data_IF_311519136076
#
_entry.id   IF_311519136076
#
_cell.length_a   1.000
_cell.length_b   1.000
_cell.length_c   1.000
_cell.angle_alpha   90.00
_cell.angle_beta   90.00
_cell.angle_gamma   90.00
#
_symmetry.space_group_name_H-M   'P 1'
#
loop_
_entity.id
_entity.type
_entity.pdbx_description
1 polymer ?
#
# COMPACT_ATOMS: atom_id res chain seq x y z
N UNK A 1 38.39 -58.21 18.27
CA UNK A 1 38.60 -56.84 18.05
C UNK A 1 37.42 -56.42 16.69
N UNK A 2 36.88 -57.13 15.96
CA UNK A 2 35.75 -57.11 14.98
C UNK A 2 34.76 -55.92 15.25
N UNK A 3 34.35 -56.63 16.50
CA UNK A 3 32.95 -56.09 16.94
C UNK A 3 33.15 -54.39 17.69
N UNK A 4 33.90 -53.78 18.45
CA UNK A 4 34.26 -52.68 18.82
C UNK A 4 34.58 -51.66 17.84
N UNK A 5 35.09 -52.31 16.38
CA UNK A 5 34.97 -51.02 15.11
C UNK A 5 33.22 -51.05 14.55
N UNK A 6 32.87 -52.10 14.29
CA UNK A 6 31.21 -52.06 14.08
C UNK A 6 30.48 -50.65 15.17
N UNK A 7 30.69 -51.13 16.19
CA UNK A 7 29.78 -50.36 17.32
C UNK A 7 30.58 -49.06 17.18
N UNK A 8 31.62 -48.55 17.05
CA UNK A 8 32.49 -47.19 17.00
C UNK A 8 31.81 -46.78 15.54
N UNK A 9 31.52 -47.26 14.47
CA UNK A 9 31.12 -47.04 13.42
C UNK A 9 29.76 -46.70 13.18
N UNK A 10 29.01 -47.20 13.86
CA UNK A 10 27.33 -46.93 14.06
C UNK A 10 27.09 -45.79 15.37
N UNK A 11 28.30 -45.65 16.73
CA UNK A 11 27.63 -44.57 16.82
C UNK A 11 28.69 -43.26 16.16
N UNK A 12 29.18 -43.17 15.29
CA UNK A 12 29.71 -41.85 14.34
C UNK A 12 28.56 -41.83 13.88
N UNK A 13 27.83 -42.68 12.93
CA UNK A 13 26.42 -42.42 11.92
C UNK A 13 25.60 -42.15 12.74
N UNK A 14 25.33 -42.71 13.88
CA UNK A 14 24.06 -42.00 14.55
C UNK A 14 24.03 -40.56 15.27
N UNK A 15 25.89 -40.75 15.86
CA UNK A 15 26.25 -39.37 16.10
C UNK A 15 25.94 -38.35 15.20
N UNK A 16 26.42 -38.53 13.76
CA UNK A 16 25.76 -37.44 12.43
C UNK A 16 24.98 -37.59 12.14
N UNK A 17 24.33 -38.06 11.90
CA UNK A 17 23.08 -38.08 11.51
C UNK A 17 21.95 -37.66 12.85
N UNK A 18 22.41 -37.79 14.09
CA UNK A 18 21.26 -37.27 15.16
C UNK A 18 22.24 -35.50 15.31
N UNK A 19 23.55 -35.18 14.67
CA UNK A 19 23.93 -33.47 14.41
C UNK A 19 22.96 -32.86 13.07
N UNK A 20 22.92 -33.68 12.61
CA UNK A 20 22.37 -33.16 10.82
C UNK A 20 21.06 -33.05 11.29
N UNK A 21 19.88 -34.19 11.69
CA UNK A 21 18.88 -33.66 12.27
C UNK A 21 18.19 -33.07 13.51
N UNK A 22 19.31 -32.50 14.37
CA UNK A 22 18.99 -32.59 15.29
C UNK A 22 18.57 -30.74 15.70
N UNK A 23 19.35 -30.00 14.05
CA UNK A 23 18.90 -28.77 13.70
C UNK A 23 17.66 -28.76 13.68
N UNK A 24 16.57 -29.78 12.94
CA UNK A 24 15.19 -29.86 12.48
C UNK A 24 14.25 -30.54 13.91
N UNK A 25 15.22 -31.54 14.34
CA UNK A 25 14.10 -31.68 15.60
C UNK A 25 14.02 -30.41 16.95
N UNK A 26 14.93 -30.00 16.42
CA UNK A 26 14.49 -28.64 17.76
C UNK A 26 13.44 -27.54 17.53
N UNK A 27 13.33 -27.79 15.95
CA UNK A 27 12.02 -26.63 15.67
C UNK A 27 10.46 -27.60 15.87
N UNK A 28 10.44 -28.99 16.24
CA UNK A 28 9.28 -30.08 15.71
C UNK A 28 9.28 -30.14 17.09
N UNK A 29 10.01 -30.00 18.93
CA UNK A 29 10.25 -30.17 20.06
C UNK A 29 9.65 -28.43 20.78
N UNK A 30 9.62 -27.13 19.77
CA UNK A 30 9.37 -26.22 20.25
C UNK A 30 10.47 -25.60 21.02
N UNK A 31 11.88 -25.61 21.16
CA UNK A 31 13.05 -25.37 21.37
C UNK A 31 13.41 -24.58 20.40
N UNK A 32 13.33 -23.36 19.97
CA UNK A 32 13.60 -22.37 19.21
C UNK A 32 14.89 -21.93 19.13
N UNK A 33 16.10 -21.59 18.32
CA UNK A 33 16.87 -20.62 18.46
C UNK A 33 16.38 -19.49 18.60
N UNK A 34 17.33 -18.46 19.22
CA UNK A 34 16.85 -16.74 19.49
C UNK A 34 16.82 -16.35 17.80
N UNK A 35 16.68 -16.13 17.39
CA UNK A 35 15.59 -14.90 16.16
C UNK A 35 17.32 -14.74 15.70
N UNK A 36 17.93 -13.93 16.27
CA UNK A 36 18.86 -13.11 15.70
C UNK A 36 20.45 -14.09 15.51
N UNK A 37 20.14 -15.52 16.81
CA UNK A 37 21.36 -16.23 16.23
C UNK A 37 21.11 -17.06 15.11
N UNK A 38 19.23 -17.48 14.26
CA UNK A 38 19.43 -18.16 13.34
C UNK A 38 20.13 -17.65 12.20
N UNK A 39 20.99 -18.90 11.92
CA UNK A 39 21.63 -18.79 10.50
C UNK A 39 20.20 -18.13 8.57
N UNK A 40 20.89 -17.68 8.56
CA UNK A 40 20.16 -16.83 7.07
C UNK A 40 19.31 -17.97 6.09
N UNK A 41 19.96 -19.20 5.95
CA UNK A 41 19.59 -20.19 5.49
C UNK A 41 18.91 -21.17 6.26
N UNK A 42 18.33 -20.51 7.16
CA UNK A 42 16.97 -21.08 8.07
C UNK A 42 16.12 -20.21 8.69
N UNK A 43 16.42 -19.00 8.48
CA UNK A 43 15.24 -17.70 8.24
C UNK A 43 14.34 -18.38 7.89
N UNK A 44 13.96 -18.46 7.11
CA UNK A 44 12.70 -18.89 6.30
C UNK A 44 11.88 -20.26 6.83
N UNK A 45 12.33 -20.78 7.82
CA UNK A 45 11.53 -22.08 8.93
C UNK A 45 10.82 -21.41 9.35
N UNK A 46 11.05 -20.33 10.32
CA UNK A 46 10.02 -19.59 10.77
C UNK A 46 8.55 -19.31 10.39
N UNK A 47 8.76 -18.94 8.68
CA UNK A 47 8.05 -18.72 8.18
C UNK A 47 6.91 -20.30 8.04
N UNK A 48 7.36 -21.20 8.00
CA UNK A 48 6.86 -22.66 7.26
C UNK A 48 7.15 -24.03 8.49
N UNK A 49 7.31 -23.81 9.70
CA UNK A 49 7.52 -24.60 10.74
C UNK A 49 6.28 -24.56 11.83
N UNK A 50 6.77 -23.10 12.16
CA UNK A 50 6.13 -22.23 13.85
C UNK A 50 5.10 -21.56 13.60
N UNK A 51 4.04 -21.44 14.37
CA UNK A 51 2.86 -21.15 14.02
C UNK A 51 2.97 -19.88 15.15
N UNK A 52 3.34 -18.72 14.24
CA UNK A 52 3.79 -17.11 14.58
C UNK A 52 2.60 -16.52 15.25
N UNK A 53 1.26 -17.11 15.08
CA UNK A 53 -0.32 -16.53 16.02
C UNK A 53 0.38 -17.00 17.41
N UNK A 54 0.66 -17.86 17.62
CA UNK A 54 0.76 -18.34 19.17
C UNK A 54 1.94 -18.02 19.90
N UNK A 55 2.94 -17.36 19.05
CA UNK A 55 4.30 -17.26 19.81
C UNK A 55 4.24 -15.51 20.64
N UNK A 56 5.01 -15.14 21.64
CA UNK A 56 5.14 -14.13 22.18
C UNK A 56 5.38 -12.81 20.95
N UNK A 57 5.13 -11.48 21.48
CA UNK A 57 5.14 -10.54 20.49
C UNK A 57 6.84 -10.07 20.30
N UNK A 58 7.43 -10.61 21.25
CA UNK A 58 9.06 -10.01 21.38
C UNK A 58 9.94 -10.96 20.01
N UNK A 59 9.27 -12.49 20.13
CA UNK A 59 9.65 -13.37 18.55
C UNK A 59 9.45 -12.46 17.86
N UNK A 60 7.97 -11.78 17.64
CA UNK A 60 7.26 -11.32 16.26
C UNK A 60 7.62 -10.02 15.78
N UNK A 61 8.51 -9.21 16.72
CA UNK A 61 9.35 -8.29 16.83
C UNK A 61 10.63 -8.38 16.75
N UNK A 62 11.36 -9.13 16.67
CA UNK A 62 12.63 -9.53 16.50
C UNK A 62 12.72 -10.37 15.34
N UNK A 63 11.96 -11.05 14.57
CA UNK A 63 11.23 -11.52 13.61
C UNK A 63 11.01 -10.58 12.43
N UNK A 64 10.14 -9.71 12.17
CA UNK A 64 10.07 -8.50 11.47
C UNK A 64 11.22 -7.60 11.30
N UNK A 65 11.92 -7.07 12.67
CA UNK A 65 13.19 -6.26 12.50
C UNK A 65 14.35 -7.23 11.57
N UNK A 66 14.44 -8.40 12.07
CA UNK A 66 15.57 -9.48 11.10
C UNK A 66 14.98 -9.56 9.86
N UNK A 67 13.98 -9.93 9.64
CA UNK A 67 13.34 -10.15 7.84
C UNK A 67 13.38 -8.65 7.36
N UNK A 68 13.13 -7.74 7.83
CA UNK A 68 13.37 -6.23 7.26
C UNK A 68 14.68 -5.91 7.06
N UNK A 69 15.48 -6.57 7.81
CA UNK A 69 17.17 -6.48 7.51
C UNK A 69 17.75 -6.75 6.58
N UNK A 70 17.47 -8.18 6.39
CA UNK A 70 17.58 -9.49 5.63
C UNK A 70 17.36 -9.06 4.15
N UNK A 71 15.82 -8.27 4.47
CA UNK A 71 15.28 -7.99 2.51
C UNK A 71 16.14 -6.49 2.51
N UNK A 72 16.63 -5.91 3.42
CA UNK A 72 17.17 -5.19 2.58
C UNK A 72 18.30 -4.76 1.94
N UNK A 73 19.03 -6.31 2.48
CA UNK A 73 20.31 -6.79 1.83
C UNK A 73 20.04 -7.75 0.83
N UNK A 74 19.16 -7.46 -0.17
CA UNK A 74 18.78 -8.28 -0.57
C UNK A 74 18.10 -10.18 -0.68
N UNK A 75 18.47 -10.53 0.70
CA UNK A 75 17.64 -11.86 0.63
C UNK A 75 15.77 -11.72 0.51
N UNK A 76 16.04 -13.32 -0.49
CA UNK A 76 14.69 -13.31 -0.76
C UNK A 76 14.12 -14.35 0.49
N UNK A 77 13.24 -14.48 0.67
CA UNK A 77 13.01 -15.97 1.52
C UNK A 77 12.17 -17.00 0.44
N UNK A 78 12.28 -17.31 -1.02
CA UNK A 78 11.56 -17.76 -1.77
C UNK A 78 12.32 -18.38 -2.65
N UNK A 79 13.47 -17.35 -2.95
CA UNK A 79 14.32 -17.73 -4.05
C UNK A 79 13.93 -18.61 -5.05
N UNK A 80 14.60 -19.07 -6.00
CA UNK A 80 13.89 -19.35 -7.23
C UNK A 80 12.92 -20.98 -6.82
N UNK A 81 13.06 -21.48 -5.53
CA UNK A 81 12.14 -22.66 -5.58
C UNK A 81 10.57 -22.68 -6.16
N UNK A 82 10.98 -23.28 -6.78
CA UNK A 82 9.68 -24.09 -7.52
C UNK A 82 9.05 -24.78 -6.73
N UNK A 83 9.68 -25.83 -5.66
CA UNK A 83 8.51 -26.95 -5.41
C UNK A 83 7.22 -26.31 -4.46
N UNK A 84 6.17 -26.94 -5.15
CA UNK A 84 5.09 -27.16 -4.77
C UNK A 84 5.03 -27.00 -2.93
N UNK A 85 4.61 -26.38 -2.68
CA UNK A 85 4.22 -26.67 -1.36
C UNK A 85 3.45 -27.51 -1.15
N UNK A 86 3.44 -28.70 0.34
CA UNK A 86 1.68 -28.85 0.54
C UNK A 86 0.84 -27.79 1.29
N UNK A 87 -0.32 -27.81 1.36
CA UNK A 87 -1.46 -27.23 1.79
C UNK A 87 -1.45 -27.13 2.80
N UNK A 88 -0.96 -27.51 3.88
CA UNK A 88 -0.92 -27.46 4.98
C UNK A 88 0.18 -26.39 4.96
N UNK A 89 1.08 -26.55 4.98
CA UNK A 89 2.77 -25.68 4.85
C UNK A 89 2.38 -24.49 3.94
N UNK A 90 1.84 -24.55 3.23
CA UNK A 90 1.27 -23.12 2.50
C UNK A 90 0.05 -22.41 3.14
N UNK A 91 -0.43 -22.96 3.81
CA UNK A 91 -1.79 -22.30 4.82
C UNK A 91 -1.08 -21.86 6.12
N UNK A 92 -0.05 -22.28 6.72
CA UNK A 92 1.09 -21.90 7.41
C UNK A 92 1.52 -20.66 7.37
N UNK A 93 1.98 -20.73 5.68
CA UNK A 93 2.82 -19.47 5.72
C UNK A 93 2.43 -18.03 5.31
N UNK A 94 1.08 -18.41 4.48
CA UNK A 94 -0.05 -17.60 4.48
C UNK A 94 -0.64 -16.72 5.76
N UNK A 95 -0.50 -17.77 6.34
CA UNK A 95 -0.89 -17.15 7.87
C UNK A 95 0.09 -16.43 8.88
N UNK A 96 1.60 -16.89 8.81
CA UNK A 96 2.69 -16.46 9.64
C UNK A 96 3.20 -14.80 8.67
N UNK A 97 3.04 -14.87 7.11
CA UNK A 97 3.08 -13.87 6.65
C UNK A 97 2.19 -12.65 6.84
N UNK A 98 1.15 -12.64 7.24
CA UNK A 98 -0.55 -12.02 7.49
C UNK A 98 0.24 -11.64 8.92
N UNK A 99 0.50 -12.75 9.67
CA UNK A 99 0.85 -11.70 11.07
C UNK A 99 1.70 -11.12 11.43
N UNK A 100 2.89 -11.59 10.89
CA UNK A 100 3.96 -10.57 10.40
C UNK A 100 4.06 -9.24 10.01
N UNK A 101 3.05 -8.81 9.12
CA UNK A 101 2.93 -7.83 8.17
C UNK A 101 1.85 -7.27 9.24
N UNK A 102 0.76 -7.99 9.68
CA UNK A 102 0.15 -7.32 10.71
C UNK A 102 0.56 -6.57 11.60
N UNK A 103 1.55 -7.25 12.23
CA UNK A 103 2.51 -7.13 13.18
C UNK A 103 3.52 -5.49 13.47
N UNK A 104 4.44 -5.97 11.91
CA UNK A 104 4.88 -4.43 11.59
C UNK A 104 3.99 -3.38 11.60
N UNK A 105 2.96 -3.53 10.59
CA UNK A 105 2.04 -2.42 10.72
C UNK A 105 1.43 -1.78 12.11
N UNK A 106 1.04 -1.96 13.09
CA UNK A 106 0.82 -1.99 14.21
C UNK A 106 2.16 -1.50 15.02
N UNK A 107 3.27 -2.00 14.94
CA UNK A 107 4.57 -1.88 16.00
C UNK A 107 4.74 0.22 15.43
N UNK A 108 4.92 -0.47 13.75
CA UNK A 108 5.51 0.80 13.61
C UNK A 108 4.23 1.99 13.69
N UNK A 109 2.78 1.92 13.16
CA UNK A 109 2.34 2.84 13.46
C UNK A 109 2.07 3.52 14.85
N UNK A 110 2.54 2.34 15.66
CA UNK A 110 2.95 3.13 17.00
C UNK A 110 4.19 3.55 17.51
N UNK A 111 5.06 3.36 16.84
CA UNK A 111 6.39 3.99 16.95
C UNK A 111 6.24 5.06 16.19
N UNK A 112 5.91 5.55 14.85
CA UNK A 112 5.52 6.66 14.03
C UNK A 112 4.98 8.17 14.91
N UNK A 113 3.33 7.41 16.18
CA UNK A 113 3.24 8.58 17.45
C UNK A 113 3.59 8.91 17.97
N UNK A 114 5.13 8.03 18.16
CA UNK A 114 5.67 8.43 19.87
C UNK A 114 7.07 9.10 18.72
N UNK A 115 7.18 9.35 17.80
CA UNK A 115 8.24 10.54 16.95
C UNK A 115 8.13 11.70 17.05
N UNK A 116 9.19 12.73 17.79
CA UNK A 116 8.72 14.27 17.23
C UNK A 116 8.41 14.62 15.60
N UNK A 117 7.79 15.43 15.10
CA UNK A 117 7.24 15.97 13.60
C UNK A 117 8.49 15.81 12.78
N UNK A 118 9.80 16.10 13.11
CA UNK A 118 10.65 16.51 12.14
C UNK A 118 11.62 15.16 12.17
N UNK A 119 11.30 14.19 12.75
CA UNK A 119 11.62 12.69 12.68
C UNK A 119 10.76 11.94 11.87
N UNK A 120 9.19 12.36 11.84
CA UNK A 120 8.31 11.00 11.42
C UNK A 120 8.19 11.37 9.99
N UNK A 121 8.82 12.50 8.71
CA UNK A 121 9.01 12.78 7.60
C UNK A 121 10.29 11.74 7.10
N UNK A 122 11.29 11.01 7.94
CA UNK A 122 12.68 10.67 7.70
C UNK A 122 12.13 9.37 8.02
N UNK A 123 11.29 8.59 9.08
CA UNK A 123 10.71 7.52 9.63
C UNK A 123 9.68 7.04 8.73
N UNK A 124 8.80 7.51 7.53
CA UNK A 124 8.05 6.83 6.86
C UNK A 124 8.93 6.97 5.72
N UNK A 125 9.82 7.74 5.18
CA UNK A 125 10.63 7.34 4.00
C UNK A 125 11.18 6.03 4.06
N UNK A 126 11.98 5.34 5.45
CA UNK A 126 12.44 4.14 5.90
C UNK A 126 11.27 3.52 5.77
N UNK A 127 10.08 3.27 6.06
CA UNK A 127 9.17 2.18 6.24
C UNK A 127 8.40 2.03 4.95
N UNK A 128 8.46 3.33 3.76
CA UNK A 128 7.69 2.94 2.17
C UNK A 128 8.62 1.97 1.93
N UNK A 129 10.02 2.22 2.06
CA UNK A 129 10.78 0.81 1.07
C UNK A 129 10.51 -0.50 1.73
N UNK A 130 10.53 -0.84 3.35
CA UNK A 130 9.71 -1.59 3.76
C UNK A 130 8.20 -2.18 3.29
N UNK A 131 7.56 -1.57 2.90
CA UNK A 131 6.34 -1.93 2.67
C UNK A 131 6.33 -2.26 1.79
N UNK A 132 7.19 -1.52 0.26
CA UNK A 132 6.96 -2.46 -0.94
C UNK A 132 8.31 -4.06 -1.35
N UNK A 133 8.93 -3.86 -0.36
CA UNK A 133 9.29 -5.49 0.35
C UNK A 133 8.05 -6.37 1.10
N UNK A 134 7.30 -6.06 1.56
CA UNK A 134 6.40 -6.54 2.40
C UNK A 134 4.97 -7.07 1.38
N UNK A 135 4.82 -6.14 0.14
CA UNK A 135 4.16 -6.63 -0.60
C UNK A 135 4.44 -7.38 -1.73
N UNK A 136 5.78 -7.30 -2.13
CA UNK A 136 6.43 -8.39 -2.95
C UNK A 136 5.72 -9.32 -2.46
N UNK A 137 6.62 -9.81 -1.12
CA UNK A 137 6.34 -11.21 -0.59
C UNK A 137 5.14 -11.42 -0.56
N UNK A 138 4.17 -10.63 0.03
CA UNK A 138 2.72 -11.21 -0.04
C UNK A 138 2.59 -11.69 -1.55
N UNK A 139 2.67 -10.63 -2.57
CA UNK A 139 2.05 -11.35 -3.76
C UNK A 139 3.01 -12.33 -4.01
N UNK A 140 4.25 -12.80 -3.60
CA UNK A 140 4.88 -14.38 -3.82
C UNK A 140 4.04 -15.59 -3.22
N UNK A 141 3.89 -15.09 -1.96
CA UNK A 141 3.11 -15.74 -1.44
C UNK A 141 1.53 -16.39 -2.20
N UNK A 142 0.96 -15.53 -2.49
CA UNK A 142 -0.12 -15.84 -2.60
C UNK A 142 -0.47 -16.42 -4.25
N UNK A 143 0.47 -15.31 -5.53
CA UNK A 143 0.64 -16.06 -6.35
C UNK A 143 1.33 -17.50 -6.27
N UNK A 144 1.29 -17.92 -5.08
CA UNK A 144 1.35 -19.50 -5.51
C UNK A 144 -0.16 -20.53 -5.58
N UNK A 145 -1.06 -20.12 -5.37
CA UNK A 145 -2.27 -20.14 -5.45
C UNK A 145 -2.50 -20.29 -6.71
N UNK A 146 -3.27 -21.74 -7.49
CA UNK A 146 -3.72 -21.41 -8.49
C UNK A 146 -5.14 -20.79 -8.53
N UNK A 147 -5.17 -19.39 -8.88
CA UNK A 147 -6.72 -18.84 -8.79
C UNK A 147 -7.43 -19.64 -9.30
N UNK A 148 -8.67 -20.16 -8.93
CA UNK A 148 -9.78 -21.03 -9.18
C UNK A 148 -10.41 -20.04 -10.12
N UNK A 149 -10.46 -18.85 -10.48
CA UNK A 149 -11.51 -17.75 -10.86
C UNK A 149 -9.99 -16.82 -12.34
N UNK A 150 -8.90 -17.30 -12.03
CA UNK A 150 -8.08 -16.55 -13.02
C UNK A 150 -8.01 -15.13 -13.02
N UNK A 151 -8.63 -14.76 -12.02
CA UNK A 151 -7.89 -13.05 -12.02
C UNK A 151 -6.89 -13.28 -11.19
N UNK A 152 -6.43 -12.49 -11.48
CA UNK A 152 -4.79 -11.17 -11.33
C UNK A 152 -5.39 -10.59 -9.67
N UNK A 153 -4.89 -11.06 -8.96
CA UNK A 153 -4.57 -10.63 -7.54
C UNK A 153 -4.36 -8.88 -7.86
N UNK A 154 -5.17 -8.39 -7.03
CA UNK A 154 -5.31 -7.26 -7.11
C UNK A 154 -3.64 -6.21 -6.86
N UNK A 155 -3.33 -5.07 -7.38
CA UNK A 155 -1.61 -5.06 -7.13
C UNK A 155 -1.99 -4.28 -5.37
N UNK A 156 -3.07 -3.59 -4.64
CA UNK A 156 -3.51 -2.90 -3.44
C UNK A 156 -3.91 -4.25 -2.47
N UNK A 157 -3.82 -5.41 -3.20
CA UNK A 157 -4.71 -6.45 -1.77
C UNK A 157 -3.66 -6.85 0.15
N UNK A 158 -2.40 -5.88 -0.22
CA UNK A 158 -2.04 -5.84 1.24
C UNK A 158 -2.71 -5.17 1.69
N UNK A 159 -3.28 -3.74 0.99
CA UNK A 159 -3.45 -2.30 1.55
C UNK A 159 -5.28 -2.77 1.96
N UNK A 160 -6.05 -3.42 0.96
CA UNK A 160 -7.15 -3.62 1.38
C UNK A 160 -7.14 -4.66 2.75
N UNK A 161 -6.39 -5.17 3.20
CA UNK A 161 -5.65 -6.12 4.16
C UNK A 161 -5.68 -5.38 5.15
N UNK A 162 -4.90 -4.25 5.03
CA UNK A 162 -4.68 -3.26 6.03
C UNK A 162 -5.75 -2.62 6.46
N UNK A 163 -6.50 -2.29 5.92
CA UNK A 163 -7.53 -1.39 5.60
C UNK A 163 -8.24 -2.81 6.76
N UNK A 164 -8.75 -3.93 6.66
CA UNK A 164 -9.75 -4.46 6.98
C UNK A 164 -9.02 -5.04 8.79
N UNK A 165 -7.34 -4.94 8.85
CA UNK A 165 -7.05 -4.92 10.09
C UNK A 165 -6.94 -3.95 10.97
N UNK A 166 -7.51 -2.94 10.52
CA UNK A 166 -7.91 -1.85 11.28
C UNK A 166 -8.85 -1.82 11.34
N UNK A 167 -10.46 -2.08 10.82
CA UNK A 167 -11.14 -2.10 11.20
C UNK A 167 -11.78 -3.09 12.23
N UNK A 168 -10.94 -4.09 12.13
CA UNK A 168 -10.93 -4.96 13.01
C UNK A 168 -10.00 -4.74 14.47
N UNK A 169 -9.19 -3.66 14.56
CA UNK A 169 -8.36 -3.32 16.02
C UNK A 169 -9.14 -2.63 16.91
N UNK A 170 -8.70 -2.77 18.20
CA UNK A 170 -9.50 -2.51 19.39
C UNK A 170 -9.69 -0.40 18.83
N UNK A 171 -11.16 -0.24 19.48
CA UNK A 171 -11.44 1.05 19.09
C UNK A 171 -10.65 2.48 19.48
N UNK A 172 -9.93 1.99 20.87
CA UNK A 172 -8.54 3.06 20.71
C UNK A 172 -7.85 3.11 19.95
N UNK A 173 -7.61 1.84 19.12
CA UNK A 173 -6.06 2.31 18.71
C UNK A 173 -6.65 2.54 16.80
N UNK A 174 -7.75 2.30 16.99
CA UNK A 174 -8.40 2.80 15.42
C UNK A 174 -7.69 4.22 14.82
N UNK A 175 -7.99 5.29 15.48
CA UNK A 175 -7.95 6.36 15.24
C UNK A 175 -5.88 6.47 14.72
N UNK A 176 -5.61 5.90 15.44
CA UNK A 176 -4.18 6.13 15.49
C UNK A 176 -3.40 5.11 13.82
N UNK A 177 -4.02 4.02 13.62
CA UNK A 177 -3.96 3.30 12.67
C UNK A 177 -4.15 4.04 11.37
N UNK A 178 -5.02 4.75 11.13
CA UNK A 178 -5.74 5.31 10.03
C UNK A 178 -4.86 6.48 9.73
N UNK A 179 -4.55 7.06 11.03
CA UNK A 179 -3.76 8.28 11.33
C UNK A 179 -2.34 7.83 10.43
N UNK A 180 -1.83 6.86 10.80
CA UNK A 180 -0.82 6.22 10.49
C UNK A 180 -0.69 6.17 8.92
N UNK A 181 -1.34 5.37 8.38
CA UNK A 181 -1.86 4.87 6.94
C UNK A 181 -2.20 6.51 6.00
N UNK A 182 -2.99 7.45 6.79
CA UNK A 182 -3.09 8.50 5.81
C UNK A 182 -1.39 9.47 5.67
N UNK A 183 -1.12 9.27 6.62
CA UNK A 183 0.35 10.13 6.54
C UNK A 183 1.44 9.07 5.75
N UNK A 184 1.35 7.94 5.46
CA UNK A 184 2.67 7.07 4.54
C UNK A 184 1.65 7.34 3.14
N UNK A 185 0.64 7.74 2.84
CA UNK A 185 0.10 7.20 2.11
C UNK A 185 0.04 9.16 1.27
N UNK A 186 0.06 10.10 1.82
CA UNK A 186 0.26 11.14 1.45
C UNK A 186 1.77 11.39 1.05
N UNK A 187 2.58 10.57 1.92
CA UNK A 187 4.56 10.82 2.04
C UNK A 187 4.58 10.21 0.77
N UNK A 188 4.16 8.83 0.66
CA UNK A 188 4.08 8.14 -1.14
C UNK A 188 3.74 8.68 -2.08
N UNK A 189 2.61 9.91 -1.72
CA UNK A 189 2.26 11.01 -2.96
C UNK A 189 3.01 11.94 -2.91
N UNK A 190 4.40 12.48 -2.27
CA UNK A 190 4.85 13.32 -2.08
C UNK A 190 6.34 13.00 -2.88
N UNK A 191 6.91 11.60 -2.68
CA UNK A 191 7.53 11.13 -3.45
C UNK A 191 7.91 10.62 -4.70
N UNK A 192 6.69 9.42 -4.91
CA UNK A 192 6.64 9.20 -6.13
C UNK A 192 6.14 9.71 -7.09
N UNK A 193 6.81 9.44 -8.52
CA UNK A 193 6.09 9.78 -9.91
C UNK A 193 4.87 9.08 -10.35
N UNK A 194 3.69 9.48 -10.37
CA UNK A 194 2.70 8.63 -10.84
C UNK A 194 2.87 8.56 -12.21
N UNK A 195 2.93 9.50 -12.81
CA UNK A 195 2.78 9.41 -14.59
C UNK A 195 3.83 8.92 -15.02
N UNK A 196 4.72 8.18 -14.13
CA UNK A 196 5.88 6.99 -14.69
C UNK A 196 4.96 5.61 -14.58
N UNK A 197 3.95 5.64 -13.70
CA UNK A 197 3.27 4.60 -13.60
C UNK A 197 1.95 4.44 -14.58
N UNK A 198 1.64 3.07 -15.17
CA UNK A 198 0.48 2.57 -16.00
C UNK A 198 -0.86 3.20 -15.57
N UNK A 199 -1.48 3.47 -16.98
CA UNK A 199 -3.13 3.80 -16.51
C UNK A 199 -4.16 3.43 -15.89
N UNK A 200 -4.11 1.61 -15.27
CA UNK A 200 -4.90 1.05 -14.99
C UNK A 200 -4.25 1.02 -13.49
N UNK A 201 -3.54 1.25 -12.65
CA UNK A 201 -2.80 1.53 -11.59
C UNK A 201 -3.21 2.95 -11.36
N UNK A 202 -3.20 4.14 -12.14
CA UNK A 202 -3.81 5.63 -11.56
C UNK A 202 -5.06 5.54 -11.74
N UNK A 203 -6.10 4.80 -12.32
CA UNK A 203 -7.21 4.87 -12.37
C UNK A 203 -7.78 3.95 -10.78
N UNK A 204 -7.56 2.95 -10.63
CA UNK A 204 -7.50 2.13 -9.33
C UNK A 204 -6.83 3.06 -8.01
N UNK A 205 -5.98 4.05 -8.09
CA UNK A 205 -5.80 4.40 -7.16
C UNK A 205 -6.35 5.96 -7.10
N UNK A 206 -7.02 6.66 -7.58
CA UNK A 206 -7.43 7.47 -7.87
C UNK A 206 -9.32 7.59 -7.32
N UNK A 207 -9.46 6.15 -7.86
CA UNK A 207 -11.10 5.80 -7.42
C UNK A 207 -11.05 5.07 -6.09
N UNK A 208 -10.07 5.00 -5.59
CA UNK A 208 -9.53 4.84 -3.89
C UNK A 208 -10.03 5.53 -3.24
N UNK A 209 -8.97 6.44 -3.95
CA UNK A 209 -8.79 7.87 -3.04
C UNK A 209 -9.69 8.97 -3.12
N UNK A 210 -10.45 9.01 -4.55
CA UNK A 210 -12.77 9.31 -4.41
C UNK A 210 -13.10 9.15 -3.48
N UNK A 211 -13.19 7.75 -3.50
CA UNK A 211 -13.82 7.19 -2.40
C UNK A 211 -13.71 7.30 -0.85
N UNK A 212 -12.20 7.45 -0.39
CA UNK A 212 -11.64 7.78 1.04
C UNK A 212 -11.90 9.09 1.53
N UNK A 213 -12.29 10.46 0.32
CA UNK A 213 -12.29 11.58 0.69
C UNK A 213 -13.94 11.70 0.27
N UNK A 214 -14.84 10.85 0.24
CA UNK A 214 -16.30 11.02 0.30
C UNK A 214 -16.90 10.64 1.75
N UNK A 215 -16.02 9.83 1.91
CA UNK A 215 -15.78 9.27 3.39
C UNK A 215 -15.56 10.35 4.54
N UNK A 216 -16.73 10.68 5.42
CA UNK A 216 -16.25 12.04 6.39
C UNK A 216 -14.97 11.70 7.01
N UNK A 217 -13.56 11.51 6.53
CA UNK A 217 -12.33 11.92 7.15
C UNK A 217 -11.92 12.72 7.89
N UNK A 218 -12.57 12.56 8.72
CA UNK A 218 -12.45 14.19 9.74
C UNK A 218 -11.26 14.61 10.34
N UNK A 219 -10.51 15.28 9.54
CA UNK A 219 -10.20 16.41 10.49
C UNK A 219 -9.07 16.55 11.30
N UNK A 220 -8.06 14.80 11.20
CA UNK A 220 -6.98 14.94 11.95
C UNK A 220 -5.66 15.47 11.43
N UNK A 221 -4.86 16.67 11.39
CA UNK A 221 -4.50 17.15 10.77
C UNK A 221 -2.74 17.34 11.74
N UNK A 222 -2.35 15.87 11.08
CA UNK A 222 -0.76 15.73 11.26
C UNK A 222 -0.18 16.29 10.37
N UNK A 223 0.24 17.58 10.01
CA UNK A 223 0.81 18.24 9.01
C UNK A 223 2.24 17.65 9.12
N UNK A 224 2.56 16.81 7.90
CA UNK A 224 3.91 16.30 7.73
C UNK A 224 4.91 17.48 7.31
N UNK A 225 5.58 18.44 7.60
CA UNK A 225 6.65 18.85 7.73
C UNK A 225 7.19 18.58 5.95
N UNK A 226 6.20 19.17 4.82
CA UNK A 226 7.23 18.53 3.69
C UNK A 226 7.80 19.84 3.13
N UNK A 227 8.95 19.22 2.34
CA UNK A 227 9.76 20.20 1.94
C UNK A 227 9.06 20.77 0.17
N UNK A 228 9.20 21.80 0.07
CA UNK A 228 9.05 22.61 -1.45
C UNK A 228 8.59 21.41 -2.31
N UNK A 229 9.86 20.64 -2.66
CA UNK A 229 10.12 19.71 -3.85
C UNK A 229 8.98 18.36 -3.30
N UNK A 230 8.43 18.40 -2.33
CA UNK A 230 7.31 17.25 -1.96
C UNK A 230 5.75 18.02 -2.57
N UNK A 231 5.53 19.65 -1.89
CA UNK A 231 4.80 19.74 -2.92
C UNK A 231 4.43 19.88 -4.15
N UNK A 232 5.65 20.07 -4.94
CA UNK A 232 5.31 20.26 -6.22
C UNK A 232 4.81 18.89 -6.83
N UNK A 233 5.97 17.94 -6.35
CA UNK A 233 5.02 16.01 -6.61
C UNK A 233 4.18 15.96 -6.33
N UNK A 234 3.47 16.14 -5.01
CA UNK A 234 1.54 16.33 -4.57
C UNK A 234 0.63 17.10 -5.39
N UNK A 235 1.18 18.11 -5.80
CA UNK A 235 0.41 18.95 -7.06
C UNK A 235 0.34 18.48 -8.42
N UNK A 236 1.57 17.63 -8.77
CA UNK A 236 1.81 16.92 -10.11
C UNK A 236 0.93 15.77 -9.85
N UNK A 237 1.32 14.99 -9.26
CA UNK A 237 0.26 13.82 -8.70
C UNK A 237 -1.01 13.93 -8.31
N UNK A 238 -2.08 15.00 -7.69
CA UNK A 238 -3.11 15.32 -7.79
C UNK A 238 -3.86 15.40 -9.23
N UNK A 239 -3.15 16.30 -10.26
CA UNK A 239 -2.87 16.56 -11.23
C UNK A 239 -3.61 15.32 -11.83
N UNK A 240 -2.43 14.51 -12.03
CA UNK A 240 -2.35 12.78 -12.64
C UNK A 240 -3.38 12.06 -12.16
N UNK A 241 -3.86 12.20 -10.75
CA UNK A 241 -5.02 11.74 -10.25
C UNK A 241 -6.53 12.14 -10.85
N UNK A 242 -6.70 13.57 -10.93
CA UNK A 242 -7.98 13.63 -11.58
C UNK A 242 -7.90 13.46 -12.83
N UNK A 243 -7.20 13.51 -13.65
CA UNK A 243 -7.17 13.27 -15.24
C UNK A 243 -7.59 11.92 -15.47
N UNK A 244 -6.95 10.89 -14.76
CA UNK A 244 -7.36 9.59 -15.09
C UNK A 244 -8.88 9.30 -14.48
N UNK A 245 -9.42 9.68 -13.20
CA UNK A 245 -10.46 9.66 -12.46
C UNK A 245 -12.01 10.30 -13.79
N UNK A 246 -10.93 11.63 -14.28
CA UNK A 246 -12.37 12.06 -15.29
C UNK A 246 -12.50 11.26 -16.81
N UNK A 247 -11.32 10.37 -16.58
CA UNK A 247 -11.23 9.43 -18.12
C UNK A 247 -12.53 8.48 -17.81
N UNK A 248 -12.64 7.79 -16.48
CA UNK A 248 -13.32 7.04 -15.94
C UNK A 248 -15.19 7.44 -16.27
N UNK A 249 -14.99 8.91 -15.47
CA UNK A 249 -16.36 9.49 -15.48
C UNK A 249 -16.79 9.61 -16.68
N UNK A 250 -15.90 10.50 -17.79
CA UNK A 250 -16.12 10.37 -19.11
C UNK A 250 -16.72 9.09 -19.76
N UNK A 251 -16.59 8.13 -19.62
CA UNK A 251 -16.55 6.55 -20.25
C UNK A 251 -18.40 6.41 -19.79
N UNK A 252 -18.45 7.05 -18.23
CA UNK A 252 -19.77 6.81 -17.70
C UNK A 252 -20.47 7.70 -18.83
N UNK A 253 -20.63 9.07 -18.49
CA UNK A 253 -20.93 9.76 -19.08
C UNK A 253 -21.48 9.77 -20.12
N UNK A 254 -21.21 9.67 -21.83
CA UNK A 254 -21.40 8.64 -22.84
C UNK A 254 -22.75 7.91 -23.02
N UNK A 255 -22.71 7.15 -21.97
CA UNK A 255 -23.86 6.12 -21.41
C UNK A 255 -24.87 6.51 -21.42
N UNK A 256 -24.96 7.40 -20.23
CA UNK A 256 -26.06 8.40 -20.23
C UNK A 256 -27.38 8.70 -21.14
N UNK A 257 -28.29 8.60 -20.40
CA UNK A 257 -29.77 9.27 -21.40
C UNK A 257 -29.36 11.11 -21.08
N UNK A 258 -29.90 11.48 -21.55
CA UNK A 258 -29.76 13.05 -22.35
C UNK A 258 -30.11 13.87 -20.69
N UNK A 259 -31.29 13.02 -20.41
CA UNK A 259 -32.17 13.72 -19.04
C UNK A 259 -31.50 13.83 -17.75
N UNK A 260 -29.86 12.72 -17.85
CA UNK A 260 -29.61 12.74 -16.53
C UNK A 260 -28.18 13.12 -16.64
N UNK A 261 -27.55 13.88 -17.76
CA UNK A 261 -26.67 14.12 -18.15
C UNK A 261 -25.84 15.40 -17.30
N UNK A 262 -26.85 16.36 -17.18
CA UNK A 262 -27.13 17.64 -16.14
C UNK A 262 -26.76 17.58 -14.40
N UNK A 263 -27.20 16.43 -14.16
CA UNK A 263 -27.33 16.08 -12.82
C UNK A 263 -25.81 15.28 -12.59
N UNK A 264 -25.90 14.46 -13.03
CA UNK A 264 -24.53 13.77 -13.24
C UNK A 264 -23.29 14.95 -13.11
N UNK A 265 -22.90 16.04 -13.92
CA UNK A 265 -22.05 17.23 -14.03
C UNK A 265 -21.66 17.85 -12.66
N UNK A 266 -23.25 17.71 -12.07
CA UNK A 266 -23.52 18.54 -10.94
C UNK A 266 -22.79 17.76 -9.68
N UNK A 267 -22.91 16.34 -9.94
CA UNK A 267 -22.48 15.44 -9.10
C UNK A 267 -20.60 15.38 -8.93
N UNK A 268 -19.91 15.13 -10.29
CA UNK A 268 -18.95 15.11 -10.12
C UNK A 268 -18.26 16.18 -10.12
N UNK A 269 -18.94 17.63 -10.49
CA UNK A 269 -18.02 19.05 -9.66
C UNK A 269 -18.17 18.98 -8.31
N UNK A 270 -19.42 18.45 -7.86
CA UNK A 270 -19.31 18.34 -6.07
C UNK A 270 -18.73 17.67 -5.68
N UNK A 271 -18.18 16.13 -6.33
CA UNK A 271 -17.34 15.52 -5.84
C UNK A 271 -16.17 15.93 -6.04
N UNK A 272 -15.49 16.93 -6.48
CA UNK A 272 -13.93 17.33 -6.69
C UNK A 272 -14.11 18.54 -5.94
N UNK A 273 -14.94 18.95 -6.03
CA UNK A 273 -15.04 20.14 -4.95
C UNK A 273 -14.97 19.96 -3.77
N UNK A 274 -15.73 18.57 -2.95
CA UNK A 274 -15.35 18.10 -1.85
C UNK A 274 -14.26 17.69 -1.27
N UNK A 275 -13.20 16.92 -2.31
CA UNK A 275 -11.72 16.91 -2.02
C UNK A 275 -10.97 18.24 -1.88
N UNK A 276 -11.18 19.24 -1.67
CA UNK A 276 -10.80 20.58 -1.12
C UNK A 276 -9.35 20.68 -1.28
N UNK A 277 -9.06 20.61 -2.62
CA UNK A 277 -8.05 19.96 -3.53
C UNK A 277 -7.13 21.46 -3.29
N UNK A 278 -7.90 22.46 -2.99
CA UNK A 278 -7.26 24.16 -2.84
C UNK A 278 -6.74 24.11 -1.28
N UNK A 279 -6.51 23.40 -0.78
CA UNK A 279 -6.12 23.39 0.82
C UNK A 279 -4.93 22.25 0.31
N UNK A 280 -4.73 21.39 -0.40
CA UNK A 280 -3.78 20.38 -0.38
C UNK A 280 -2.85 20.80 -1.52
N UNK A 281 -3.34 21.95 -2.66
CA UNK A 281 -2.52 22.73 -3.24
C UNK A 281 -2.08 24.37 -3.05
N UNK A 282 -2.59 24.77 -1.98
CA UNK A 282 -2.74 26.27 -1.46
C UNK A 282 -1.63 25.76 -0.17
N UNK A 283 -0.72 25.19 0.19
CA UNK A 283 -0.36 25.04 1.73
C UNK A 283 0.53 26.92 1.96
N UNK A 284 0.56 27.11 0.94
CA UNK A 284 1.86 28.57 0.83
C UNK A 284 0.91 29.90 2.14
N UNK A 285 -0.61 29.89 2.48
CA UNK A 285 -0.52 30.06 3.99
C UNK A 285 -1.90 29.62 4.13
N UNK A 286 -2.16 28.96 5.06
CA UNK A 286 -4.19 28.10 5.29
C UNK A 286 -5.06 29.36 5.85
N UNK A 287 -4.30 30.61 5.86
CA UNK A 287 -4.76 31.75 6.52
C UNK A 287 -5.19 32.77 5.78
N UNK A 288 -4.96 32.12 4.18
CA UNK A 288 -4.98 33.40 3.20
C UNK A 288 -5.44 33.06 1.82
N UNK A 289 -6.10 31.70 1.80
CA UNK A 289 -6.50 31.04 0.88
C UNK A 289 -7.80 31.96 0.39
N UNK A 290 -7.40 33.15 -0.63
CA UNK A 290 -8.24 34.17 -1.11
C UNK A 290 -9.08 33.25 -2.10
N UNK A 291 -10.40 33.54 -2.08
CA UNK A 291 -11.79 33.01 -3.18
C UNK A 291 -10.79 33.51 -4.58
N UNK A 292 -9.87 34.06 -4.64
CA UNK A 292 -9.19 34.57 -5.92
C UNK A 292 -8.05 33.29 -6.53
N UNK A 293 -7.52 32.56 -5.04
CA UNK A 293 -6.73 31.55 -5.88
C UNK A 293 -7.43 29.95 -5.70
N UNK A 294 -8.69 29.89 -5.23
CA UNK A 294 -9.70 28.88 -5.67
C UNK A 294 -9.72 29.04 -7.32
N UNK A 295 -10.34 30.12 -7.70
CA UNK A 295 -10.70 30.58 -8.81
C UNK A 295 -9.34 30.20 -10.09
N UNK A 296 -8.37 30.71 -9.32
CA UNK A 296 -7.33 30.54 -10.46
C UNK A 296 -6.54 28.72 -10.70
N UNK A 297 -7.25 28.05 -9.85
CA UNK A 297 -6.67 26.88 -9.60
C UNK A 297 -8.26 25.93 -10.61
N UNK A 298 -8.92 26.30 -10.43
CA UNK A 298 -10.40 26.30 -11.19
C UNK A 298 -10.05 26.36 -12.64
N UNK A 299 -9.41 27.51 -12.48
CA UNK A 299 -8.91 28.46 -14.17
C UNK A 299 -7.96 27.09 -14.93
N UNK A 300 -7.11 26.92 -13.97
CA UNK A 300 -5.85 26.16 -14.01
C UNK A 300 -6.11 24.23 -14.18
N UNK A 301 -7.70 24.00 -13.91
CA UNK A 301 -7.68 22.52 -14.17
C UNK A 301 -8.60 22.86 -15.24
N UNK A 302 -9.46 23.82 -15.14
CA UNK A 302 -10.43 24.15 -16.99
C UNK A 302 -9.58 24.33 -17.70
N UNK A 303 -8.36 25.01 -17.92
CA UNK A 303 -7.45 25.33 -18.75
C UNK A 303 -6.47 23.60 -19.21
N UNK A 304 -6.33 22.59 -18.42
CA UNK A 304 -6.12 21.60 -18.39
C UNK A 304 -6.65 20.20 -19.37
N UNK A 305 -8.10 20.56 -18.81
CA UNK A 305 -9.07 19.65 -19.66
C UNK A 305 -8.48 19.53 -21.01
N UNK A 306 -8.57 20.53 -21.56
CA UNK A 306 -8.10 20.39 -23.62
C UNK A 306 -6.91 19.85 -23.48
N UNK A 307 -5.91 19.98 -22.88
CA UNK A 307 -4.89 19.31 -22.59
C UNK A 307 -5.49 17.66 -22.64
N UNK A 308 -5.50 17.28 -21.86
CA UNK A 308 -5.89 15.70 -21.12
C UNK A 308 -7.01 15.23 -22.17
N UNK A 309 -7.40 15.82 -22.85
CA UNK A 309 -8.46 15.46 -23.35
C UNK A 309 -7.95 15.04 -25.02
N UNK A 310 -6.81 15.42 -25.15
CA UNK A 310 -6.37 15.50 -26.66
C UNK A 310 -5.19 14.24 -26.62
N UNK A 311 -4.79 14.16 -25.48
CA UNK A 311 -3.58 12.86 -24.90
C UNK A 311 -4.76 11.68 -24.42
N UNK A 312 -5.71 11.66 -24.04
CA UNK A 312 -6.46 10.64 -23.78
C UNK A 312 -6.10 9.33 -24.59
N UNK A 313 -6.10 7.92 -24.38
CA UNK A 313 -6.13 6.82 -25.25
C UNK A 313 -7.40 7.22 -26.25
N UNK A 314 -7.09 6.58 -27.58
CA UNK A 314 -7.64 6.41 -28.44
C UNK A 314 -8.77 5.99 -27.85
N UNK A 315 -9.21 4.72 -27.71
CA UNK A 315 -11.02 4.14 -27.60
C UNK A 315 -11.70 5.14 -26.36
N UNK A 316 -11.25 5.89 -25.74
CA UNK A 316 -11.91 7.11 -24.54
C UNK A 316 -11.57 8.32 -24.73
N UNK A 317 -11.19 8.94 -25.94
CA UNK A 317 -10.57 10.25 -26.28
C UNK A 317 -11.78 11.31 -26.93
N UNK A 318 -12.94 10.43 -27.59
CA UNK A 318 -13.92 11.11 -27.73
C UNK A 318 -14.72 11.47 -26.74
N UNK A 319 -15.08 10.32 -26.10
CA UNK A 319 -15.87 10.04 -24.82
C UNK A 319 -15.27 11.62 -23.79
N UNK A 320 -13.99 11.61 -23.66
CA UNK A 320 -13.52 13.01 -22.98
C UNK A 320 -13.60 14.13 -23.04
N UNK A 321 -13.10 14.12 -24.85
CA UNK A 321 -13.29 15.12 -25.21
C UNK A 321 -15.12 16.57 -25.29
N UNK A 322 -15.68 15.20 -24.85
CA UNK A 322 -17.12 15.25 -24.79
C UNK A 322 -17.40 15.73 -23.48
N UNK A 323 -16.93 14.95 -21.92
CA UNK A 323 -17.32 15.62 -20.94
C UNK A 323 -16.92 16.75 -20.79
N UNK A 324 -15.06 17.11 -21.19
CA UNK A 324 -14.43 18.12 -21.24
C UNK A 324 -15.01 19.70 -21.55
N UNK A 325 -15.67 19.26 -22.96
CA UNK A 325 -16.16 20.14 -23.18
C UNK A 325 -17.21 20.63 -22.60
N UNK A 326 -18.21 19.85 -22.47
CA UNK A 326 -19.60 20.15 -21.51
C UNK A 326 -18.74 20.60 -20.05
N UNK A 327 -18.16 20.20 -19.40
CA UNK A 327 -17.50 20.60 -17.94
C UNK A 327 -17.30 21.73 -17.84
N UNK A 328 -16.59 22.58 -18.69
CA UNK A 328 -16.44 23.79 -19.32
C UNK A 328 -17.55 24.66 -19.57
N UNK A 329 -18.56 24.21 -20.88
CA UNK A 329 -19.94 24.80 -20.43
C UNK A 329 -20.38 25.11 -19.18
N UNK A 330 -20.86 24.43 -18.54
CA UNK A 330 -21.04 23.81 -17.53
C UNK A 330 -20.77 24.68 -16.57
N UNK A 331 -19.46 25.20 -16.15
CA UNK A 331 -18.26 25.87 -15.42
C UNK A 331 -18.35 27.28 -15.99
N UNK A 332 -18.68 27.34 -16.73
CA UNK A 332 -18.99 28.94 -17.84
C UNK A 332 -20.64 29.25 -17.27
N UNK A 333 -21.70 28.75 -17.16
CA UNK A 333 -22.98 28.48 -16.55
C UNK A 333 -23.08 28.90 -15.00
N UNK A 334 -22.46 28.25 -14.78
CA UNK A 334 -22.47 28.52 -13.11
C UNK A 334 -21.36 29.53 -12.63
N UNK A 335 -20.18 29.70 -13.09
CA UNK A 335 -19.62 31.19 -12.34
C UNK A 335 -20.44 32.22 -13.10
N UNK A 336 -21.08 32.08 -13.83
CA UNK A 336 -21.75 33.46 -14.70
C UNK A 336 -23.03 33.73 -13.75
N UNK A 337 -23.48 32.81 -12.90
CA UNK A 337 -25.41 33.05 -12.54
C UNK A 337 -26.43 33.04 -13.25
N UNK A 338 -25.90 32.28 -13.94
CA UNK A 338 -27.44 32.00 -15.68
C UNK A 338 -28.22 30.50 -15.11
#
# INVERSE_FOLDING_TARGET
MKSSRILMFVLLLVATGAMLSFGQWRWWIGSYPEVDSTPLDKLAYWLVLVDLESQDDKIKDDLVNRFQHELDRGWSPFGKASESLDDSTQSLLERNIDELTRHWFYTRSFEFHHLPDKEQVVFLGVQLTSVLSWVDIHRQVYARRPSETGEVASQFALFDQIDQWVMEADKGQQPDLQQSMHCAVLYWLCTEDLLKQDIKMRQELAERLAAAFAGDVGGSGINLELKLGHQERLQSNAFALVEVWLLSRAVEYVKLPQGQRESYLDAQVGTVMSWELDKVLLQNNPTQASTADSIAQLTKLLGSLTVWADRAPLPHRAAYQLLARELQVYAVKKLLNL
#
